data_IF_809737031530
#
_entry.id   IF_809737031530
#
_cell.length_a   1.000
_cell.length_b   1.000
_cell.length_c   1.000
_cell.angle_alpha   90.00
_cell.angle_beta   90.00
_cell.angle_gamma   90.00
#
_symmetry.space_group_name_H-M   'P 1'
#
loop_
_entity.id
_entity.type
_entity.pdbx_description
1 polymer ?
#
# COMPACT_ATOMS: atom_id res chain seq x y z
N UNK A 1 -12.00 -17.78 15.37
CA UNK A 1 -11.67 -16.07 15.05
C UNK A 1 -12.29 -15.83 13.73
N UNK A 2 -12.32 -14.56 13.64
CA UNK A 2 -13.31 -13.70 12.35
C UNK A 2 -12.09 -13.12 11.59
N UNK A 3 -12.19 -14.34 10.52
CA UNK A 3 -10.33 -13.99 9.27
C UNK A 3 -11.45 -12.81 8.92
N UNK A 4 -12.22 -11.90 8.85
CA UNK A 4 -12.54 -10.84 8.08
C UNK A 4 -12.23 -9.40 8.63
N UNK A 5 -11.96 -9.59 10.24
CA UNK A 5 -11.62 -8.37 11.00
C UNK A 5 -10.05 -8.67 10.79
N UNK A 6 -9.24 -9.80 10.93
CA UNK A 6 -7.72 -9.94 10.56
C UNK A 6 -7.80 -9.49 8.71
N UNK A 7 -8.21 -10.01 8.00
CA UNK A 7 -7.93 -9.37 6.56
C UNK A 7 -7.53 -7.48 6.48
N UNK A 8 -9.19 -6.93 7.26
CA UNK A 8 -9.39 -6.03 7.66
C UNK A 8 -8.37 -4.72 7.98
N UNK A 9 -7.43 -5.79 9.05
CA UNK A 9 -6.14 -5.02 9.70
C UNK A 9 -4.71 -5.21 9.38
N UNK A 10 -4.82 -6.12 7.88
CA UNK A 10 -3.99 -6.35 7.56
C UNK A 10 -3.94 -5.38 6.00
N UNK A 11 -5.37 -5.08 5.86
CA UNK A 11 -5.11 -3.93 5.02
C UNK A 11 -5.07 -2.74 5.58
N UNK A 12 -5.42 -2.74 6.02
CA UNK A 12 -4.91 -1.28 6.68
C UNK A 12 -3.29 -0.98 7.24
N UNK A 13 -3.12 -1.54 7.92
CA UNK A 13 -1.38 -1.77 8.16
C UNK A 13 -0.61 -1.65 6.80
N UNK A 14 -0.69 -2.32 5.64
CA UNK A 14 -0.14 -1.96 4.63
C UNK A 14 -0.51 -1.14 3.84
N UNK A 15 -1.73 -0.34 4.19
CA UNK A 15 -2.15 1.15 3.58
C UNK A 15 -1.33 2.06 4.52
N UNK A 16 -1.56 2.27 5.71
CA UNK A 16 -0.60 2.70 6.34
C UNK A 16 0.83 2.73 6.23
N UNK A 17 1.62 1.57 6.85
CA UNK A 17 2.98 1.57 6.34
C UNK A 17 3.44 2.18 4.92
N UNK A 18 2.87 2.06 4.29
CA UNK A 18 3.28 2.64 2.50
C UNK A 18 3.44 4.06 2.57
N UNK A 19 2.31 4.50 3.05
CA UNK A 19 2.14 5.79 3.23
C UNK A 19 2.88 6.56 4.21
N UNK A 20 3.01 5.64 5.48
CA UNK A 20 4.04 6.44 5.94
C UNK A 20 5.62 6.33 5.41
N UNK A 21 5.77 5.27 5.25
CA UNK A 21 7.62 4.98 4.26
C UNK A 21 7.59 6.26 3.44
N UNK A 22 6.68 6.77 2.31
CA UNK A 22 6.22 7.10 1.14
C UNK A 22 6.62 8.85 1.92
N UNK A 23 6.28 8.95 2.83
CA UNK A 23 5.89 10.62 3.50
C UNK A 23 7.09 11.05 3.52
N UNK A 24 8.12 10.24 4.41
CA UNK A 24 9.34 10.11 5.02
C UNK A 24 10.48 10.64 3.54
N UNK A 25 10.08 9.90 2.78
CA UNK A 25 11.06 10.43 1.70
C UNK A 25 10.30 11.94 0.46
N UNK A 26 9.50 12.49 1.69
CA UNK A 26 8.73 13.53 0.65
C UNK A 26 7.75 13.20 -0.42
N UNK A 27 7.29 11.56 -0.60
CA UNK A 27 6.46 10.87 -1.89
C UNK A 27 5.17 11.15 -0.95
N UNK A 28 4.02 12.29 -1.73
CA UNK A 28 2.75 12.24 -0.89
C UNK A 28 1.60 11.92 -1.97
N UNK A 29 0.69 11.46 -1.63
CA UNK A 29 -0.48 10.62 -2.64
C UNK A 29 -1.61 10.59 -1.90
N UNK A 30 -2.78 11.50 -2.57
CA UNK A 30 -4.08 11.95 -2.25
C UNK A 30 -4.74 10.59 -1.51
N UNK A 31 -5.52 11.11 -0.42
CA UNK A 31 -5.96 9.74 0.72
C UNK A 31 -7.03 8.76 0.20
N UNK A 32 -7.70 9.04 -0.41
CA UNK A 32 -8.41 8.17 -1.27
C UNK A 32 -8.09 7.42 -2.86
N UNK A 33 -6.57 7.98 -2.74
CA UNK A 33 -5.85 7.09 -3.89
C UNK A 33 -5.21 6.20 -3.69
N UNK A 34 -4.32 6.16 -1.99
CA UNK A 34 -3.88 5.22 -1.37
C UNK A 34 -4.36 4.20 -1.44
N UNK A 35 -5.62 3.96 -0.79
CA UNK A 35 -6.10 1.97 -0.58
C UNK A 35 -6.19 1.52 -2.37
N UNK A 36 -6.98 2.35 -3.49
CA UNK A 36 -7.32 1.43 -4.70
C UNK A 36 -5.55 1.04 -5.09
N UNK A 37 -4.65 2.73 -4.59
CA UNK A 37 -3.17 1.88 -5.44
C UNK A 37 -2.51 0.78 -4.75
N UNK A 38 -2.37 0.89 -3.45
CA UNK A 38 -1.71 0.05 -3.08
C UNK A 38 -2.49 -1.35 -2.83
N UNK A 39 -4.18 -1.63 -2.92
CA UNK A 39 -4.59 -3.10 -3.38
C UNK A 39 -4.49 -3.36 -5.11
N UNK A 40 -4.06 -2.94 -5.58
CA UNK A 40 -3.80 -2.74 -7.12
C UNK A 40 -5.11 -2.78 -7.96
N UNK A 41 -6.20 -1.90 -7.38
CA UNK A 41 -7.29 -1.71 -7.86
C UNK A 41 -7.48 -0.46 -9.10
N UNK A 42 -6.25 0.48 -9.26
CA UNK A 42 -6.01 1.60 -9.78
C UNK A 42 -4.32 1.29 -10.38
N UNK A 43 -4.77 1.78 -11.59
CA UNK A 43 -3.48 2.32 -12.52
C UNK A 43 -2.83 3.57 -11.44
N UNK A 44 -1.34 3.83 -11.54
CA UNK A 44 -0.87 4.93 -10.97
C UNK A 44 -1.02 6.14 -11.95
N UNK A 45 -1.25 7.30 -11.70
CA UNK A 45 -1.75 8.35 -12.55
C UNK A 45 -0.51 9.24 -12.53
N UNK A 46 0.74 9.08 -11.53
CA UNK A 46 1.89 10.14 -11.38
C UNK A 46 3.14 9.16 -10.75
N UNK A 47 4.34 10.04 -11.15
CA UNK A 47 5.32 9.04 -10.60
C UNK A 47 4.80 9.06 -9.05
N UNK A 48 4.32 10.17 -8.00
CA UNK A 48 4.37 9.87 -6.56
C UNK A 48 3.00 8.51 -6.48
N UNK A 49 2.64 7.77 -7.23
CA UNK A 49 1.44 7.21 -7.48
C UNK A 49 2.50 5.77 -7.72
N UNK A 50 3.37 5.57 -8.15
CA UNK A 50 3.98 4.86 -8.92
C UNK A 50 4.98 4.32 -7.77
N UNK A 51 5.40 5.30 -7.22
CA UNK A 51 6.49 5.06 -6.13
C UNK A 51 5.26 4.55 -4.54
N UNK A 52 4.36 4.66 -4.60
CA UNK A 52 3.18 4.02 -3.13
C UNK A 52 3.20 3.17 -4.33
N UNK A 53 2.89 2.87 -5.32
CA UNK A 53 2.34 1.37 -5.77
C UNK A 53 3.56 -0.03 -6.05
N UNK A 54 4.76 0.78 -5.81
CA UNK A 54 5.82 -0.23 -5.95
C UNK A 54 6.23 -0.91 -4.48
N UNK A 55 5.72 -0.11 -3.72
CA UNK A 55 5.84 -0.36 -1.96
C UNK A 55 5.01 -1.88 -1.87
N UNK A 56 3.86 -2.15 -2.74
CA UNK A 56 2.95 -3.51 -2.21
C UNK A 56 4.05 -4.86 -3.07
N UNK A 57 4.18 -4.17 -4.46
CA UNK A 57 5.40 -5.55 -4.83
C UNK A 57 6.19 -5.70 -4.35
N UNK A 58 6.76 -4.85 -3.61
CA UNK A 58 8.15 -5.53 -2.41
C UNK A 58 7.65 -6.24 -0.60
N UNK A 59 6.74 -5.76 -0.32
CA UNK A 59 6.23 -6.54 0.51
C UNK A 59 5.29 -7.66 -0.08
N UNK A 60 4.77 -7.78 -1.20
CA UNK A 60 4.43 -8.96 -1.88
C UNK A 60 5.90 -10.01 -2.13
N UNK A 61 6.93 -9.46 -2.06
CA UNK A 61 8.26 -10.28 -2.66
C UNK A 61 8.50 -11.16 -1.41
N UNK A 62 8.61 -10.03 0.01
CA UNK A 62 8.67 -10.28 1.20
C UNK A 62 8.30 -11.09 1.95
N UNK A 63 6.95 -11.10 1.43
CA UNK A 63 5.66 -12.18 2.67
C UNK A 63 6.11 -13.72 1.12
N UNK A 64 6.15 -13.28 0.57
CA UNK A 64 5.88 -14.42 -0.86
C UNK A 64 6.82 -15.93 -0.26
N UNK A 65 8.22 -15.43 0.21
CA UNK A 65 9.06 -16.16 0.57
C UNK A 65 8.94 -17.17 1.88
N UNK A 66 7.23 -17.46 2.19
CA UNK A 66 7.34 -18.33 3.65
C UNK A 66 5.86 -18.99 3.16
#
# INVERSE_FOLDING_TARGET
QSPQILKALVEMALIESAESSNRIEGVTVERKRLKPLILGHSKPLDRSEEEVAGYRKALDLIHKKH
#
